data_IF_338062775977
#
_entry.id   IF_338062775977
#
_cell.length_a   1.000
_cell.length_b   1.000
_cell.length_c   1.000
_cell.angle_alpha   90.00
_cell.angle_beta   90.00
_cell.angle_gamma   90.00
#
_symmetry.space_group_name_H-M   'P 1'
#
loop_
_entity.id
_entity.type
_entity.pdbx_description
1 polymer ?
#
# COMPACT_ATOMS: atom_id res chain seq x y z
N UNK A 1 22.02 -14.72 33.86
CA UNK A 1 21.65 -15.50 32.41
C UNK A 1 20.72 -14.29 31.53
N UNK A 2 21.15 -13.52 29.89
CA UNK A 2 21.21 -12.85 29.31
C UNK A 2 19.63 -13.78 28.87
N UNK A 3 18.55 -12.98 29.06
CA UNK A 3 17.40 -13.56 28.20
C UNK A 3 17.57 -13.09 26.96
N UNK A 4 17.55 -14.20 26.26
CA UNK A 4 17.00 -13.83 24.69
C UNK A 4 16.06 -13.71 23.69
N UNK A 5 15.18 -14.05 24.88
CA UNK A 5 13.59 -13.96 24.38
C UNK A 5 12.81 -12.84 23.70
N UNK A 6 13.36 -11.16 23.97
CA UNK A 6 13.15 -10.35 23.63
C UNK A 6 13.13 -9.84 22.11
N UNK A 7 13.59 -10.22 21.19
CA UNK A 7 14.09 -9.94 20.32
C UNK A 7 13.29 -10.08 18.70
N UNK A 8 12.11 -11.19 18.82
CA UNK A 8 10.94 -11.30 17.96
C UNK A 8 10.09 -10.55 17.73
N UNK A 9 10.94 -9.66 16.59
CA UNK A 9 9.41 -8.81 16.45
C UNK A 9 8.79 -9.92 15.00
N UNK A 10 8.05 -10.50 15.50
CA UNK A 10 7.17 -11.61 14.62
C UNK A 10 6.11 -10.14 13.69
N UNK A 11 6.76 -9.90 12.66
CA UNK A 11 5.78 -8.98 11.76
C UNK A 11 4.64 -10.43 11.30
N UNK A 12 3.55 -10.21 11.52
CA UNK A 12 2.70 -11.17 10.61
C UNK A 12 2.75 -10.82 9.22
N UNK A 13 3.76 -10.79 8.14
CA UNK A 13 3.77 -10.36 6.73
C UNK A 13 2.48 -11.03 5.99
N UNK A 14 1.85 -12.53 6.16
CA UNK A 14 0.73 -12.40 5.64
C UNK A 14 -0.55 -11.53 5.56
N UNK A 15 -1.00 -11.08 6.57
CA UNK A 15 -1.98 -10.26 7.45
C UNK A 15 -2.10 -9.05 6.53
N UNK A 16 -0.55 -8.66 6.47
CA UNK A 16 0.15 -6.92 6.32
C UNK A 16 -0.10 -7.43 4.44
N UNK A 17 0.20 -8.56 3.42
CA UNK A 17 0.62 -8.30 2.53
C UNK A 17 -1.46 -8.65 1.96
N UNK A 18 -1.71 -9.39 2.68
CA UNK A 18 -3.59 -9.54 2.29
C UNK A 18 -3.87 -7.92 2.16
N UNK A 19 -3.75 -7.11 3.70
CA UNK A 19 -4.45 -5.53 3.86
C UNK A 19 -3.43 -5.22 2.32
N UNK A 20 -2.57 -5.25 2.02
CA UNK A 20 -2.22 -4.17 0.87
C UNK A 20 -2.75 -4.60 -0.58
N UNK A 21 -3.04 -5.49 -1.24
CA UNK A 21 -4.12 -6.38 -2.06
C UNK A 21 -5.14 -5.90 -2.19
N UNK A 22 -5.97 -5.60 -0.32
CA UNK A 22 -7.78 -5.36 -0.58
C UNK A 22 -7.18 -3.74 -0.51
N UNK A 23 -6.35 -3.22 -0.37
CA UNK A 23 -6.17 -1.80 -0.46
C UNK A 23 -5.94 -0.91 -2.03
N UNK A 24 -5.05 -2.19 -2.85
CA UNK A 24 -5.24 -1.95 -3.87
C UNK A 24 -6.24 -2.37 -4.74
N UNK A 25 -7.00 -3.33 -4.69
CA UNK A 25 -8.25 -3.69 -4.96
C UNK A 25 -9.65 -2.39 -4.78
N UNK A 26 -9.74 -2.23 -3.45
CA UNK A 26 -10.67 -1.02 -3.26
C UNK A 26 -9.94 0.76 -3.88
N UNK A 27 -8.92 1.13 -4.06
CA UNK A 27 -8.15 1.90 -5.15
C UNK A 27 -9.15 2.04 -5.98
N UNK A 28 -8.59 0.73 -7.06
CA UNK A 28 -8.93 0.39 -8.24
C UNK A 28 -10.05 0.78 -8.71
N UNK A 29 -11.46 0.00 -7.15
CA UNK A 29 -12.51 0.37 -7.64
C UNK A 29 -13.26 1.97 -7.43
N UNK A 30 -12.54 2.64 -6.51
CA UNK A 30 -12.68 3.89 -6.08
C UNK A 30 -12.45 4.92 -7.21
N UNK A 31 -11.12 4.61 -8.18
CA UNK A 31 -11.32 4.78 -9.50
C UNK A 31 -12.25 4.57 -10.80
N UNK A 32 -12.72 3.70 -10.73
CA UNK A 32 -13.70 2.89 -11.75
C UNK A 32 -14.82 3.99 -11.12
N UNK A 33 -15.36 3.97 -9.89
CA UNK A 33 -16.86 5.61 -9.36
C UNK A 33 -16.13 6.68 -9.61
N UNK A 34 -15.14 6.96 -9.60
CA UNK A 34 -14.97 8.35 -10.10
C UNK A 34 -14.98 8.57 -12.02
N UNK A 35 -14.39 7.76 -12.58
CA UNK A 35 -14.39 7.37 -14.20
C UNK A 35 -15.96 7.72 -14.18
N UNK A 36 -16.84 6.26 -13.52
CA UNK A 36 -18.15 6.30 -14.21
C UNK A 36 -19.17 7.86 -13.65
N UNK A 37 -18.44 8.27 -12.77
CA UNK A 37 -19.44 9.73 -11.97
C UNK A 37 -19.02 10.51 -13.61
N UNK A 38 -17.65 10.95 -13.85
CA UNK A 38 -17.56 11.90 -14.69
C UNK A 38 -17.90 11.66 -16.15
N UNK A 39 -18.09 10.33 -16.45
CA UNK A 39 -18.65 9.95 -17.68
C UNK A 39 -20.21 10.28 -17.87
N UNK A 40 -21.28 10.11 -16.46
CA UNK A 40 -22.16 10.55 -16.27
C UNK A 40 -22.68 12.14 -16.37
N UNK A 41 -21.54 12.36 -15.39
CA UNK A 41 -22.02 14.00 -15.60
C UNK A 41 -21.45 14.74 -16.47
N UNK A 42 -20.19 14.00 -17.71
CA UNK A 42 -20.22 14.78 -18.80
C UNK A 42 -21.48 15.24 -19.37
N UNK A 43 -22.22 14.75 -19.86
CA UNK A 43 -23.79 15.41 -20.54
C UNK A 43 -24.31 16.59 -19.38
N UNK A 44 -24.12 16.26 -18.55
CA UNK A 44 -25.15 17.55 -17.39
C UNK A 44 -24.07 18.57 -17.72
N UNK A 45 -22.37 18.44 -17.55
CA UNK A 45 -22.04 19.64 -17.38
C UNK A 45 -21.82 20.21 -18.72
N UNK A 46 -22.32 19.84 -19.66
CA UNK A 46 -22.99 20.95 -20.73
C UNK A 46 -24.30 21.85 -20.49
N UNK A 47 -25.16 21.48 -19.34
CA UNK A 47 -25.91 22.27 -19.01
C UNK A 47 -25.68 23.24 -18.09
N UNK A 48 -24.14 23.05 -17.33
CA UNK A 48 -23.99 23.96 -16.51
C UNK A 48 -23.13 25.49 -16.76
N UNK A 49 -23.97 26.48 -16.05
CA UNK A 49 -23.58 27.57 -16.86
C UNK A 49 -22.75 28.10 -15.42
N UNK A 50 -21.80 29.30 -15.60
CA UNK A 50 -21.39 29.97 -14.91
C UNK A 50 -20.34 28.90 -13.79
N UNK A 51 -21.00 29.66 -12.41
CA UNK A 51 -19.87 29.42 -11.06
C UNK A 51 -19.94 28.16 -10.62
N UNK A 52 -20.79 26.96 -11.43
CA UNK A 52 -21.26 25.83 -10.77
C UNK A 52 -20.49 24.99 -11.49
N UNK A 53 -19.96 25.15 -13.10
CA UNK A 53 -18.76 24.24 -13.07
C UNK A 53 -17.78 24.26 -13.29
N UNK A 54 -17.27 25.90 -12.44
CA UNK A 54 -15.86 25.60 -11.91
C UNK A 54 -16.37 25.36 -10.64
N UNK A 55 -16.72 25.00 -9.78
CA UNK A 55 -16.85 24.32 -8.51
C UNK A 55 -16.83 22.81 -8.43
N UNK A 56 -17.62 22.62 -9.61
CA UNK A 56 -17.37 21.17 -9.98
C UNK A 56 -16.17 20.54 -10.57
N UNK A 57 -15.48 21.44 -11.60
CA UNK A 57 -13.83 21.21 -11.88
C UNK A 57 -13.04 20.90 -10.67
N UNK A 58 -13.10 21.96 -9.37
CA UNK A 58 -12.26 21.65 -8.65
C UNK A 58 -12.30 20.96 -7.85
N UNK A 59 -14.07 20.27 -7.43
CA UNK A 59 -13.91 19.06 -6.84
C UNK A 59 -13.59 17.42 -7.48
N UNK A 60 -13.66 17.35 -8.59
CA UNK A 60 -13.48 16.36 -9.50
C UNK A 60 -11.70 16.47 -9.82
N UNK A 61 -10.92 17.72 -9.87
CA UNK A 61 -9.27 17.41 -9.87
C UNK A 61 -8.85 17.00 -8.63
N UNK A 62 -9.60 17.48 -7.47
CA UNK A 62 -9.46 17.03 -6.21
C UNK A 62 -9.70 15.29 -5.89
N UNK A 63 -10.98 15.10 -6.22
CA UNK A 63 -10.94 13.46 -6.26
C UNK A 63 -9.93 12.90 -6.98
N UNK A 64 -9.40 13.21 -8.37
CA UNK A 64 -8.59 12.89 -9.41
C UNK A 64 -7.00 13.01 -8.51
N UNK A 65 -6.74 13.97 -8.04
CA UNK A 65 -5.83 13.68 -7.27
C UNK A 65 -5.46 13.37 -5.77
N UNK A 66 -7.10 12.77 -5.17
CA UNK A 66 -6.85 11.93 -4.14
C UNK A 66 -6.48 10.51 -4.30
N UNK A 67 -6.83 9.90 -5.49
CA UNK A 67 -6.91 8.66 -5.71
C UNK A 67 -5.28 8.84 -6.57
N UNK A 68 -4.42 9.43 -7.20
CA UNK A 68 -3.24 9.01 -7.74
C UNK A 68 -2.20 9.41 -5.84
N UNK A 69 -2.87 10.13 -5.62
CA UNK A 69 -2.22 10.15 -3.80
C UNK A 69 -1.69 8.93 -3.30
N UNK A 70 -3.68 8.27 -3.12
CA UNK A 70 -3.88 7.06 -2.41
C UNK A 70 -2.57 5.75 -3.29
N UNK A 71 -2.80 5.58 -4.70
CA UNK A 71 -1.88 5.23 -5.62
C UNK A 71 -0.88 4.57 -5.28
N UNK A 72 -0.25 6.09 -4.82
CA UNK A 72 1.29 6.17 -5.02
C UNK A 72 1.78 5.47 -3.72
N UNK A 73 1.00 5.89 -2.22
CA UNK A 73 1.09 5.34 -1.08
C UNK A 73 1.06 4.04 -1.23
N UNK A 74 -0.44 3.32 -2.17
CA UNK A 74 0.07 1.94 -2.08
C UNK A 74 1.36 1.09 -2.40
N UNK A 75 1.45 1.78 -3.84
CA UNK A 75 2.84 1.64 -4.15
C UNK A 75 4.01 1.06 -3.48
N UNK A 76 4.36 2.72 -2.74
CA UNK A 76 4.98 2.94 -1.79
C UNK A 76 5.20 1.40 -0.61
N UNK A 77 3.98 1.35 0.27
CA UNK A 77 3.85 1.05 0.97
C UNK A 77 4.59 -0.66 0.40
N UNK A 78 3.77 -0.99 -0.53
CA UNK A 78 4.00 -2.26 -1.24
C UNK A 78 5.57 -2.49 -1.34
N UNK A 79 6.01 -1.99 -1.66
CA UNK A 79 7.96 -1.62 -1.77
C UNK A 79 8.44 -1.89 -0.84
N UNK A 80 8.31 -0.96 0.47
CA UNK A 80 8.54 -0.91 1.35
C UNK A 80 8.37 -2.72 2.46
N UNK A 81 7.31 -2.98 2.12
CA UNK A 81 7.16 -4.32 2.60
C UNK A 81 7.76 -5.41 1.97
N UNK A 82 7.73 -5.44 0.78
CA UNK A 82 8.93 -6.52 -0.03
C UNK A 82 10.54 -6.48 0.13
N UNK A 83 10.91 -4.90 0.89
CA UNK A 83 12.09 -4.82 1.10
C UNK A 83 12.46 -5.01 2.46
N UNK A 84 11.63 -5.06 3.54
CA UNK A 84 11.66 -5.54 5.01
C UNK A 84 11.57 -6.99 4.93
N UNK A 85 10.69 -7.30 4.02
CA UNK A 85 10.28 -8.74 4.02
C UNK A 85 11.94 -9.73 3.46
N UNK A 86 12.34 -9.76 2.53
CA UNK A 86 13.75 -9.50 1.87
C UNK A 86 14.97 -9.70 2.87
N UNK A 87 14.91 -8.48 3.90
CA UNK A 87 15.90 -7.80 4.36
C UNK A 87 16.01 -9.30 5.73
N UNK A 88 14.66 -9.36 6.15
CA UNK A 88 14.30 -10.16 7.36
C UNK A 88 14.45 -11.51 6.90
N UNK A 89 13.90 -12.24 6.21
CA UNK A 89 14.49 -13.83 5.39
C UNK A 89 16.30 -13.55 5.54
N UNK A 90 16.71 -12.57 4.55
CA UNK A 90 18.43 -12.35 4.61
C UNK A 90 19.00 -12.89 5.81
N UNK A 91 18.52 -12.08 7.07
CA UNK A 91 18.82 -11.95 8.42
C UNK A 91 19.04 -13.32 8.67
N UNK A 92 17.54 -13.89 9.02
CA UNK A 92 17.03 -15.33 9.20
C UNK A 92 18.23 -15.84 8.99
N UNK A 93 18.40 -16.15 7.56
CA UNK A 93 19.28 -17.60 7.02
C UNK A 93 20.68 -17.31 7.46
N UNK A 94 21.23 -15.87 7.65
CA UNK A 94 22.44 -15.84 7.63
C UNK A 94 22.98 -16.01 9.37
N UNK A 95 21.47 -16.00 10.11
CA UNK A 95 21.94 -16.18 11.10
C UNK A 95 22.02 -17.67 11.79
N UNK A 96 20.84 -18.28 10.81
CA UNK A 96 20.63 -19.71 11.27
C UNK A 96 21.81 -20.51 10.48
N UNK A 97 22.65 -20.16 9.28
CA UNK A 97 23.93 -20.18 9.20
C UNK A 97 25.28 -20.52 9.88
N UNK A 98 24.98 -18.64 10.66
CA UNK A 98 26.25 -18.89 11.34
C UNK A 98 26.38 -19.72 12.82
N UNK A 99 24.69 -20.54 13.48
CA UNK A 99 24.71 -21.40 14.38
C UNK A 99 24.77 -22.59 14.11
N UNK A 100 24.57 -22.67 12.53
CA UNK A 100 25.44 -24.23 12.11
C UNK A 100 26.71 -24.44 11.74
N UNK A 101 27.09 -23.48 11.79
CA UNK A 101 28.93 -23.59 12.26
C UNK A 101 29.21 -23.76 13.63
N UNK A 102 28.19 -23.40 14.40
CA UNK A 102 28.64 -23.43 15.90
C UNK A 102 28.82 -24.98 16.03
N UNK A 103 30.07 -25.93 15.78
CA UNK A 103 30.16 -26.97 16.62
C UNK A 103 29.92 -27.14 17.79
N UNK A 104 29.43 -27.77 18.71
CA UNK A 104 28.84 -27.88 19.78
C UNK A 104 30.33 -28.77 20.19
N UNK A 105 31.28 -28.40 21.13
CA UNK A 105 32.66 -29.01 21.44
C UNK A 105 32.57 -30.54 21.96
N UNK A 106 33.45 -31.40 21.34
CA UNK A 106 33.13 -32.52 22.51
C UNK A 106 34.09 -32.57 23.67
#
# INVERSE_FOLDING_TARGET
MSDFTDGHIYVDYRHMSNAADDMVTQTKAIAGVLANLEAELQELKQTWEGEDRQVYNTKQQAWDNAVEAMKNLLANHSRLLTDVSDNYQYSEKSLTQMWGDVRIGR
#
